data_IF_230063439430
#
_entry.id   IF_230063439430
#
_cell.length_a   1.000
_cell.length_b   1.000
_cell.length_c   1.000
_cell.angle_alpha   90.00
_cell.angle_beta   90.00
_cell.angle_gamma   90.00
#
_symmetry.space_group_name_H-M   'P 1'
#
loop_
_entity.id
_entity.type
_entity.pdbx_description
1 polymer ?
#
# COMPACT_ATOMS: atom_id res chain seq x y z
N UNK A 1 -15.04 -26.77 1.95
CA UNK A 1 -13.79 -25.96 1.33
C UNK A 1 -13.74 -24.66 1.38
N UNK A 2 -14.61 -23.68 0.56
CA UNK A 2 -14.79 -22.28 -0.07
C UNK A 2 -14.14 -21.85 1.42
N UNK A 3 -14.44 -22.24 2.11
CA UNK A 3 -14.26 -21.35 3.80
C UNK A 3 -13.02 -21.23 4.35
N UNK A 4 -12.53 -22.38 4.05
CA UNK A 4 -11.39 -23.54 4.52
C UNK A 4 -10.24 -22.72 3.76
N UNK A 5 -10.35 -22.30 2.48
CA UNK A 5 -9.91 -22.12 1.47
C UNK A 5 -9.79 -20.62 2.02
N UNK A 6 -10.83 -19.22 2.21
CA UNK A 6 -10.54 -18.31 2.82
C UNK A 6 -9.79 -18.19 3.76
N UNK A 7 -10.12 -18.73 5.00
CA UNK A 7 -9.84 -18.90 6.39
C UNK A 7 -8.16 -19.35 6.37
N UNK A 8 -7.76 -20.06 5.44
CA UNK A 8 -5.54 -20.14 5.42
C UNK A 8 -5.42 -18.92 5.12
N UNK A 9 -5.88 -18.08 4.45
CA UNK A 9 -4.77 -16.49 4.28
C UNK A 9 -4.93 -15.83 5.59
N UNK A 10 -6.01 -16.78 6.75
CA UNK A 10 -5.42 -15.60 8.06
C UNK A 10 -3.22 -16.08 8.70
N UNK A 11 -3.72 -17.39 8.10
CA UNK A 11 -2.01 -17.71 8.50
C UNK A 11 -0.87 -16.93 9.22
N UNK A 12 -0.76 -17.59 10.26
CA UNK A 12 0.49 -16.75 10.99
C UNK A 12 2.17 -17.69 10.57
N UNK A 13 3.26 -17.04 11.22
CA UNK A 13 4.64 -17.79 10.39
C UNK A 13 4.08 -19.34 11.21
N UNK A 14 4.70 -20.24 10.50
CA UNK A 14 5.49 -21.54 10.98
C UNK A 14 3.84 -22.42 11.15
N UNK A 15 2.48 -21.84 10.59
CA UNK A 15 1.34 -22.52 10.86
C UNK A 15 1.24 -23.41 8.98
N UNK A 16 1.93 -24.58 9.48
CA UNK A 16 2.18 -25.62 7.84
C UNK A 16 1.07 -25.72 7.83
N UNK A 17 0.21 -26.41 8.64
CA UNK A 17 -1.55 -26.87 8.39
C UNK A 17 -2.18 -25.78 7.82
N UNK A 18 -2.23 -24.76 7.85
CA UNK A 18 -2.88 -23.51 7.13
C UNK A 18 -2.32 -23.59 5.38
N UNK A 19 -1.19 -23.52 5.58
CA UNK A 19 -0.70 -24.06 4.06
C UNK A 19 -1.18 -24.75 3.32
N UNK A 20 -0.72 -26.04 4.16
CA UNK A 20 -1.53 -27.49 3.61
C UNK A 20 -2.98 -27.54 3.32
N UNK A 21 -3.99 -26.47 4.19
CA UNK A 21 -4.85 -26.75 3.81
C UNK A 21 -5.85 -25.64 2.64
N UNK A 22 -4.43 -24.41 2.46
CA UNK A 22 -5.02 -23.88 1.13
C UNK A 22 -4.54 -24.26 0.08
N UNK A 23 -3.19 -25.27 0.13
CA UNK A 23 -2.77 -25.76 -1.54
C UNK A 23 -4.35 -27.00 -1.49
N UNK A 24 -4.36 -27.63 -0.78
CA UNK A 24 -5.65 -28.76 -0.45
C UNK A 24 -6.90 -28.08 -1.52
N UNK A 25 -7.14 -27.18 -0.61
CA UNK A 25 -8.81 -26.25 -0.37
C UNK A 25 -8.29 -26.10 -2.62
N UNK A 26 -7.63 -25.28 -2.65
CA UNK A 26 -7.27 -24.73 -4.27
C UNK A 26 -7.30 -25.73 -5.39
N UNK A 27 -6.54 -26.97 -4.85
CA UNK A 27 -6.42 -27.22 -5.74
C UNK A 27 -8.30 -28.08 -6.22
N UNK A 28 -8.93 -28.96 -4.97
CA UNK A 28 -10.13 -29.78 -4.87
C UNK A 28 -11.68 -28.24 -5.70
N UNK A 29 -10.93 -26.74 -5.11
CA UNK A 29 -12.02 -25.91 -5.65
C UNK A 29 -11.83 -25.41 -7.12
N UNK A 30 -10.69 -26.15 -7.88
CA UNK A 30 -10.19 -26.11 -9.39
C UNK A 30 -11.07 -26.69 -10.02
N UNK A 31 -10.75 -28.13 -9.39
CA UNK A 31 -11.75 -29.47 -9.77
C UNK A 31 -13.04 -29.25 -10.01
N UNK A 32 -14.46 -28.63 -8.86
CA UNK A 32 -15.08 -28.66 -8.76
C UNK A 32 -15.65 -27.27 -9.88
N UNK A 33 -15.23 -26.29 -9.73
CA UNK A 33 -15.87 -24.81 -10.50
C UNK A 33 -16.70 -24.90 -11.79
N UNK A 34 -16.29 -26.44 -12.70
CA UNK A 34 -17.19 -26.30 -13.26
C UNK A 34 -18.39 -27.03 -13.35
N UNK A 35 -18.81 -27.97 -12.28
CA UNK A 35 -19.72 -28.60 -11.84
C UNK A 35 -20.15 -28.17 -10.55
N UNK A 36 -20.55 -27.05 -10.14
CA UNK A 36 -21.15 -26.53 -9.01
C UNK A 36 -22.26 -25.24 -9.48
N UNK A 37 -23.30 -24.93 -9.01
CA UNK A 37 -24.25 -23.70 -9.62
C UNK A 37 -23.09 -22.81 -9.94
N UNK A 38 -24.08 -22.04 -10.98
CA UNK A 38 -23.22 -20.73 -11.13
C UNK A 38 -22.94 -19.36 -10.37
N UNK A 39 -23.91 -19.55 -9.37
CA UNK A 39 -23.48 -18.27 -8.73
C UNK A 39 -22.45 -18.44 -7.41
N UNK A 40 -21.99 -19.92 -7.13
CA UNK A 40 -21.18 -20.59 -6.20
C UNK A 40 -20.23 -20.28 -7.30
N UNK A 41 -19.79 -20.96 -8.50
CA UNK A 41 -18.72 -20.91 -9.17
C UNK A 41 -18.30 -19.52 -9.33
N UNK A 42 -18.87 -18.85 -9.20
CA UNK A 42 -18.26 -17.57 -9.22
C UNK A 42 -17.67 -16.46 -8.01
N UNK A 43 -17.97 -17.46 -7.04
CA UNK A 43 -17.64 -17.29 -5.82
C UNK A 43 -16.36 -18.04 -5.66
N UNK A 44 -16.13 -19.03 -6.16
CA UNK A 44 -15.18 -20.01 -6.14
C UNK A 44 -14.22 -19.60 -6.61
N UNK A 45 -14.41 -18.68 -8.24
CA UNK A 45 -13.36 -18.49 -8.94
C UNK A 45 -13.19 -16.69 -8.73
N UNK A 46 -13.91 -15.99 -7.94
CA UNK A 46 -13.40 -14.72 -7.41
C UNK A 46 -12.40 -15.04 -6.06
N UNK A 47 -12.79 -15.71 -5.09
CA UNK A 47 -12.02 -16.44 -3.86
C UNK A 47 -10.65 -17.03 -4.76
N UNK A 48 -10.73 -17.46 -5.45
CA UNK A 48 -9.32 -18.35 -6.11
C UNK A 48 -8.66 -17.64 -7.00
N UNK A 49 -8.84 -16.12 -7.40
CA UNK A 49 -8.21 -14.91 -7.87
C UNK A 49 -7.74 -14.17 -7.30
N UNK A 50 -8.67 -13.87 -6.09
CA UNK A 50 -7.62 -13.57 -4.74
C UNK A 50 -8.79 -13.52 -3.19
N UNK A 51 -8.15 -13.94 -2.63
CA UNK A 51 -8.70 -14.24 -1.47
C UNK A 51 -9.80 -13.11 -0.75
N UNK A 52 -10.58 -13.54 -0.44
CA UNK A 52 -10.85 -11.93 1.08
C UNK A 52 -10.70 -11.50 1.25
N UNK A 53 -9.27 -11.93 2.39
CA UNK A 53 -9.24 -11.18 3.37
C UNK A 53 -7.54 -10.59 2.67
N UNK A 54 -7.33 -10.75 1.57
CA UNK A 54 -6.31 -9.48 0.68
C UNK A 54 -7.42 -8.42 -0.29
N UNK A 55 -8.22 -8.98 -0.09
CA UNK A 55 -9.31 -8.09 -1.37
C UNK A 55 -9.48 -6.48 -0.60
N UNK A 56 -9.36 -5.51 -1.35
CA UNK A 56 -9.92 -4.48 -0.86
C UNK A 56 -11.67 -4.25 -0.39
N UNK A 57 -11.84 -4.02 0.52
CA UNK A 57 -12.99 -4.65 1.73
C UNK A 57 -14.30 -3.65 0.50
N UNK A 58 -14.20 -2.29 -0.09
CA UNK A 58 -14.77 -1.09 -0.51
C UNK A 58 -15.40 -1.65 -2.15
N UNK A 59 -13.80 -2.56 -2.91
CA UNK A 59 -14.15 -3.13 -4.13
C UNK A 59 -15.22 -4.42 -3.70
N UNK A 60 -14.90 -5.22 -2.94
CA UNK A 60 -15.87 -6.59 -2.51
C UNK A 60 -17.28 -6.47 -2.17
N UNK A 61 -17.24 -5.18 -1.29
CA UNK A 61 -18.32 -5.05 -0.96
C UNK A 61 -19.30 -4.64 -2.48
N UNK A 62 -18.94 -4.01 -3.34
CA UNK A 62 -19.67 -3.68 -4.57
C UNK A 62 -20.36 -5.08 -5.04
N UNK A 63 -19.04 -5.84 -5.43
CA UNK A 63 -18.97 -6.92 -6.24
C UNK A 63 -20.14 -8.07 -5.64
N UNK A 64 -20.19 -8.16 -4.02
CA UNK A 64 -20.61 -9.00 -3.27
C UNK A 64 -22.41 -8.62 -3.52
N UNK A 65 -22.43 -6.91 -3.42
CA UNK A 65 -24.20 -6.62 -3.26
C UNK A 65 -24.49 -7.57 -4.45
N UNK A 66 -23.91 -8.00 -5.80
CA UNK A 66 -24.64 -8.15 -7.27
C UNK A 66 -25.00 -9.57 -7.16
N UNK A 67 -23.70 -10.37 -6.30
CA UNK A 67 -23.76 -11.35 -5.87
C UNK A 67 -25.05 -11.86 -4.61
N UNK A 68 -25.17 -10.72 -3.97
CA UNK A 68 -26.42 -11.31 -2.43
C UNK A 68 -27.37 -11.66 -2.99
N UNK A 69 -27.82 -10.20 -4.11
CA UNK A 69 -29.23 -10.24 -4.68
C UNK A 69 -29.52 -11.31 -5.51
N UNK A 70 -28.37 -12.34 -5.93
CA UNK A 70 -29.21 -13.10 -6.55
C UNK A 70 -29.18 -14.96 -6.02
N UNK A 71 -28.88 -14.76 -4.39
CA UNK A 71 -29.37 -15.86 -3.14
C UNK A 71 -30.26 -16.33 -3.55
N UNK A 72 -31.07 -17.28 -3.47
CA UNK A 72 -32.27 -17.65 -2.77
C UNK A 72 -32.55 -17.36 -1.44
N UNK A 73 -31.92 -17.45 -0.55
CA UNK A 73 -32.17 -16.75 0.71
C UNK A 73 -31.73 -15.54 0.86
N UNK A 74 -31.82 -14.46 0.16
CA UNK A 74 -31.28 -13.01 0.09
C UNK A 74 -32.77 -12.52 0.95
N UNK A 75 -32.20 -11.48 2.19
CA UNK A 75 -33.10 -10.76 3.00
C UNK A 75 -32.67 -9.45 2.11
N UNK A 76 -33.92 -9.12 1.80
CA UNK A 76 -34.10 -7.78 1.37
C UNK A 76 -33.90 -6.36 1.66
N UNK A 77 -34.17 -6.36 3.35
CA UNK A 77 -33.99 -5.22 3.80
C UNK A 77 -31.99 -5.07 4.27
N UNK A 78 -31.88 -6.25 4.50
CA UNK A 78 -30.00 -5.64 4.26
C UNK A 78 -29.39 -5.92 2.59
N UNK A 79 -30.27 -6.24 1.61
CA UNK A 79 -29.55 -5.79 0.50
C UNK A 79 -29.83 -4.32 0.30
N UNK A 80 -31.24 -3.63 0.40
CA UNK A 80 -31.38 -2.49 0.46
C UNK A 80 -30.65 -1.18 1.16
N UNK A 81 -30.51 -2.20 2.57
CA UNK A 81 -29.39 -0.92 3.20
C UNK A 81 -28.30 -1.16 3.22
N UNK A 82 -27.36 -2.25 2.25
CA UNK A 82 -26.28 -2.47 1.49
C UNK A 82 -25.96 -1.71 0.47
N UNK A 83 -27.21 -1.40 0.14
CA UNK A 83 -27.10 -0.88 -1.33
C UNK A 83 -27.28 0.92 -1.00
N UNK A 84 -28.05 1.40 0.26
CA UNK A 84 -27.98 2.54 0.51
C UNK A 84 -26.40 2.86 0.59
N UNK A 85 -26.56 2.59 1.63
CA UNK A 85 -25.32 2.67 2.82
C UNK A 85 -23.75 2.63 1.38
N UNK A 86 -23.80 2.15 0.41
CA UNK A 86 -22.73 2.29 -0.54
C UNK A 86 -23.12 3.42 -1.33
N UNK A 87 -24.15 3.57 -1.85
CA UNK A 87 -24.42 4.91 -2.71
C UNK A 87 -24.10 6.13 -1.73
N UNK A 88 -24.41 6.40 -0.34
CA UNK A 88 -24.28 7.78 0.56
C UNK A 88 -22.64 7.61 0.91
N UNK A 89 -21.75 6.53 1.25
CA UNK A 89 -20.35 6.42 1.12
C UNK A 89 -19.64 6.93 -0.34
N UNK A 90 -20.05 6.75 -1.26
CA UNK A 90 -19.81 7.17 -2.43
C UNK A 90 -20.09 8.47 -2.91
N UNK A 91 -21.32 8.95 -2.37
CA UNK A 91 -21.26 10.45 -2.69
C UNK A 91 -20.34 11.29 -1.87
N UNK A 92 -19.91 10.30 -0.45
CA UNK A 92 -18.89 11.28 0.32
C UNK A 92 -17.72 11.34 -0.45
N UNK A 93 -17.16 10.01 -0.91
CA UNK A 93 -16.03 9.63 -1.25
C UNK A 93 -15.91 11.08 -3.12
N UNK A 94 -17.03 11.08 -3.98
CA UNK A 94 -16.93 11.76 -4.91
C UNK A 94 -16.95 13.68 -4.44
N UNK A 95 -17.70 13.90 -2.90
CA UNK A 95 -17.11 15.16 -2.59
C UNK A 95 -15.66 14.77 -2.60
N UNK A 96 -15.04 14.08 -2.18
CA UNK A 96 -13.69 14.54 -1.20
C UNK A 96 -12.79 14.42 -2.66
N UNK A 97 -13.10 13.53 -3.67
CA UNK A 97 -12.61 13.56 -5.03
C UNK A 97 -12.46 15.43 -5.47
N UNK A 98 -14.05 15.64 -5.79
CA UNK A 98 -13.96 16.83 -6.44
C UNK A 98 -13.10 17.90 -5.72
N UNK A 99 -13.37 17.53 -4.16
CA UNK A 99 -11.93 18.55 -3.17
C UNK A 99 -10.82 18.46 -3.44
N UNK A 100 -10.51 17.28 -3.17
CA UNK A 100 -8.86 17.21 -3.95
C UNK A 100 -8.05 17.22 -5.32
N UNK A 101 -9.29 17.22 -6.30
CA UNK A 101 -8.45 17.27 -8.15
C UNK A 101 -8.67 18.38 -8.50
N UNK A 102 -8.78 19.34 -7.10
CA UNK A 102 -8.41 21.03 -7.24
C UNK A 102 -6.82 21.02 -6.61
N UNK A 103 -6.41 20.53 -5.89
CA UNK A 103 -5.14 20.36 -5.36
C UNK A 103 -3.72 19.60 -6.18
N UNK A 104 -4.37 18.86 -7.00
CA UNK A 104 -3.38 17.23 -7.37
C UNK A 104 -2.67 18.28 -8.44
N UNK A 105 -1.48 18.00 -7.92
CA UNK A 105 -0.46 18.07 -8.61
C UNK A 105 0.79 17.12 -8.05
N UNK A 106 0.91 15.47 -8.77
CA UNK A 106 1.76 14.97 -8.26
C UNK A 106 3.37 15.44 -8.44
N UNK A 107 3.86 15.14 -7.18
CA UNK A 107 5.45 14.82 -7.37
C UNK A 107 6.60 14.06 -7.52
N UNK A 108 6.02 13.32 -7.87
CA UNK A 108 6.99 11.78 -8.39
C UNK A 108 7.34 11.74 -9.93
N UNK A 109 6.21 12.65 -10.59
CA UNK A 109 6.76 13.04 -11.98
C UNK A 109 7.70 13.70 -11.92
N UNK A 110 8.51 15.11 -11.04
CA UNK A 110 9.99 15.51 -10.90
C UNK A 110 10.43 14.63 -10.59
N UNK A 111 10.86 13.41 -10.13
CA UNK A 111 11.90 12.93 -10.06
C UNK A 111 11.86 11.69 -10.86
N UNK A 112 10.85 11.38 -11.64
CA UNK A 112 10.69 9.72 -12.34
C UNK A 112 11.53 10.20 -13.74
N UNK A 113 10.38 11.43 -14.41
CA UNK A 113 10.57 12.00 -15.66
C UNK A 113 11.34 13.57 -15.91
N UNK A 114 11.57 14.52 -14.89
CA UNK A 114 11.74 15.68 -15.55
C UNK A 114 13.06 16.39 -14.76
N UNK A 115 13.29 15.78 -13.27
CA UNK A 115 14.67 16.38 -12.75
C UNK A 115 15.89 15.43 -13.04
N UNK A 116 16.77 16.65 -13.19
CA UNK A 116 18.25 16.39 -13.59
C UNK A 116 18.56 16.03 -11.51
N UNK A 117 19.84 15.33 -11.53
CA UNK A 117 19.98 14.83 -10.28
C UNK A 117 20.84 16.02 -9.50
N UNK A 118 21.27 17.33 -10.13
CA UNK A 118 21.61 18.57 -9.65
C UNK A 118 20.00 18.84 -8.69
N UNK A 119 18.91 19.40 -9.56
CA UNK A 119 18.45 19.35 -9.63
C UNK A 119 17.17 19.33 -8.34
N UNK A 120 17.14 17.79 -8.35
CA UNK A 120 16.72 16.60 -7.10
C UNK A 120 17.59 16.86 -5.73
N UNK A 121 18.88 17.21 -5.84
CA UNK A 121 19.51 17.62 -4.97
C UNK A 121 18.88 18.71 -4.14
N UNK A 122 18.92 19.85 -5.05
CA UNK A 122 18.79 21.23 -4.75
C UNK A 122 16.41 21.21 -4.20
N UNK A 123 15.86 20.11 -4.73
CA UNK A 123 14.50 20.17 -4.60
C UNK A 123 14.53 19.06 -2.84
N UNK A 124 15.71 18.26 -2.80
CA UNK A 124 15.31 17.44 -1.45
C UNK A 124 16.54 18.33 -0.52
N UNK A 125 17.16 19.09 -0.54
CA UNK A 125 17.58 20.15 0.39
C UNK A 125 16.34 20.77 1.11
N UNK A 126 15.66 21.40 -0.04
CA UNK A 126 14.47 22.91 -0.03
C UNK A 126 13.31 21.78 1.44
N UNK A 127 13.36 20.29 0.67
CA UNK A 127 12.15 19.65 1.35
C UNK A 127 12.70 19.24 2.96
N UNK A 128 13.91 19.06 3.26
CA UNK A 128 15.14 18.57 4.37
C UNK A 128 14.78 20.13 5.36
N UNK A 129 15.06 21.35 4.84
CA UNK A 129 14.84 22.66 5.52
C UNK A 129 13.72 22.93 5.75
N UNK A 130 12.75 22.68 5.04
CA UNK A 130 11.18 23.13 5.21
C UNK A 130 11.01 24.88 5.41
N UNK A 131 12.22 25.36 4.60
CA UNK A 131 11.92 26.60 4.75
C UNK A 131 10.83 27.08 3.12
N UNK A 132 10.11 28.01 2.96
CA UNK A 132 9.22 29.15 2.48
C UNK A 132 10.37 29.73 1.27
N UNK A 133 11.73 30.28 2.17
CA UNK A 133 13.02 30.82 0.92
C UNK A 133 13.53 29.83 -0.10
N UNK A 134 13.39 28.96 0.30
CA UNK A 134 14.27 27.87 -0.15
C UNK A 134 13.54 27.57 -1.95
N UNK A 135 12.84 28.21 -1.99
CA UNK A 135 12.09 27.98 -3.13
C UNK A 135 12.45 29.00 -4.43
N UNK A 136 13.37 29.93 -3.79
CA UNK A 136 14.27 30.93 -5.04
C UNK A 136 15.51 30.33 -5.17
N UNK A 137 15.54 28.98 -4.84
CA UNK A 137 16.80 28.62 -5.97
C UNK A 137 16.44 27.42 -6.68
N UNK A 138 14.81 26.97 -6.34
CA UNK A 138 14.19 26.10 -7.15
C UNK A 138 13.85 26.53 -9.01
N UNK A 139 13.79 25.86 -9.34
CA UNK A 139 13.32 25.90 -11.08
C UNK A 139 11.50 26.14 -10.77
N UNK A 140 10.84 26.45 -11.71
CA UNK A 140 9.67 27.22 -11.87
C UNK A 140 8.90 26.10 -11.35
N UNK A 141 9.31 25.16 -12.65
CA UNK A 141 8.07 23.95 -12.15
C UNK A 141 8.08 23.05 -10.90
N UNK A 142 9.46 23.05 -10.47
CA UNK A 142 10.11 22.53 -8.84
C UNK A 142 9.02 23.65 -7.79
N UNK A 143 9.22 24.90 -8.16
CA UNK A 143 8.58 25.52 -7.25
C UNK A 143 7.23 25.10 -6.87
N UNK A 144 6.48 25.35 -7.82
CA UNK A 144 5.07 25.33 -7.83
C UNK A 144 4.61 23.54 -7.07
N UNK A 145 5.37 22.58 -7.20
CA UNK A 145 5.38 21.37 -6.61
C UNK A 145 5.58 21.24 -5.34
N UNK A 146 6.92 22.46 -4.91
CA UNK A 146 7.49 22.07 -3.18
C UNK A 146 6.14 23.22 -2.57
N UNK A 147 5.42 24.05 -3.11
CA UNK A 147 4.70 25.05 -2.72
C UNK A 147 3.39 24.00 -1.99
N UNK A 148 2.77 23.04 -3.31
CA UNK A 148 1.93 22.58 -3.28
C UNK A 148 2.15 21.33 -1.96
N UNK A 149 3.48 20.86 -1.88
CA UNK A 149 3.47 19.78 -0.94
C UNK A 149 3.45 20.89 0.49
N UNK A 150 4.12 21.84 0.75
CA UNK A 150 4.34 22.93 1.84
C UNK A 150 3.42 22.95 2.20
N UNK A 151 2.15 23.75 1.09
CA UNK A 151 0.93 23.90 1.76
C UNK A 151 0.22 22.90 1.99
N UNK A 152 0.17 22.23 2.06
CA UNK A 152 -0.86 20.37 2.06
C UNK A 152 -0.75 20.00 3.86
N UNK A 153 0.96 19.89 3.78
CA UNK A 153 0.66 19.68 4.89
C UNK A 153 0.98 20.57 6.27
N UNK A 154 1.00 21.76 6.11
CA UNK A 154 0.93 23.04 6.86
C UNK A 154 -0.90 23.00 6.96
N UNK A 155 -1.48 22.91 6.00
CA UNK A 155 -3.24 22.66 6.47
C UNK A 155 -3.28 21.31 6.92
N UNK A 156 -3.07 20.44 6.72
CA UNK A 156 -3.07 19.28 7.07
C UNK A 156 -2.62 18.93 8.94
N UNK A 157 -1.67 19.89 9.35
CA UNK A 157 -1.44 20.03 10.52
C UNK A 157 -2.24 21.15 11.57
N UNK A 158 -2.73 21.67 10.76
CA UNK A 158 -3.86 22.71 11.38
C UNK A 158 -5.04 22.16 11.89
N UNK A 159 -5.31 21.23 11.14
CA UNK A 159 -6.93 20.41 10.95
C UNK A 159 -6.74 19.38 12.43
N UNK A 160 -5.48 18.88 13.05
CA UNK A 160 -5.71 18.11 13.86
C UNK A 160 -5.23 19.44 15.18
N UNK A 161 -6.59 18.47 16.05
CA UNK A 161 -6.74 19.95 17.80
C UNK A 161 -4.78 19.95 17.86
N UNK A 162 -4.98 21.64 18.14
CA UNK A 162 -3.91 22.07 18.83
C UNK A 162 -3.23 21.40 20.23
N UNK A 163 -4.35 21.19 20.68
CA UNK A 163 -4.56 20.21 22.61
C UNK A 163 -3.68 19.16 21.99
N UNK A 164 -3.68 18.82 21.13
CA UNK A 164 -3.02 17.07 21.04
C UNK A 164 -1.08 17.60 21.35
N UNK A 165 -0.53 19.00 21.75
CA UNK A 165 0.51 18.96 21.45
C UNK A 165 1.71 18.95 20.76
N UNK A 166 1.63 18.05 19.93
CA UNK A 166 2.54 17.15 18.75
C UNK A 166 2.79 17.88 17.76
N UNK A 167 4.20 18.04 17.63
CA UNK A 167 4.51 18.73 16.40
C UNK A 167 4.16 18.08 15.33
N UNK A 168 3.16 17.84 14.32
CA UNK A 168 3.01 17.14 12.94
C UNK A 168 3.32 17.65 12.07
N UNK A 169 3.66 18.16 11.82
CA UNK A 169 4.44 19.21 10.67
C UNK A 169 5.87 18.28 10.67
N UNK A 170 6.53 17.98 11.85
CA UNK A 170 7.76 17.60 11.92
C UNK A 170 7.68 15.98 11.18
N UNK A 171 6.76 15.07 11.75
CA UNK A 171 6.22 13.85 11.24
C UNK A 171 6.19 13.67 9.52
N UNK A 172 5.03 14.98 9.31
CA UNK A 172 4.99 14.52 8.07
C UNK A 172 6.03 14.88 7.03
N UNK A 173 6.68 15.75 7.44
CA UNK A 173 7.80 16.84 6.54
C UNK A 173 8.92 15.28 6.64
N UNK A 174 8.88 14.47 7.55
CA UNK A 174 10.30 13.94 7.68
C UNK A 174 9.49 12.20 7.14
N UNK A 175 8.91 12.75 7.14
CA UNK A 175 7.95 10.76 6.02
C UNK A 175 7.94 11.03 4.82
N UNK A 176 8.43 12.67 3.83
CA UNK A 176 8.30 12.91 2.93
C UNK A 176 9.71 13.02 2.24
N UNK A 177 10.53 13.58 3.47
CA UNK A 177 11.92 13.76 3.46
C UNK A 177 13.05 12.28 2.86
N UNK A 178 11.91 11.58 3.68
CA UNK A 178 12.67 10.08 3.77
C UNK A 178 12.30 9.13 2.64
N UNK A 179 11.14 9.13 2.41
CA UNK A 179 10.79 9.18 0.80
C UNK A 179 11.87 9.60 -0.15
N UNK A 180 11.80 10.36 -0.37
CA UNK A 180 12.69 11.67 -1.41
C UNK A 180 14.16 11.17 -1.44
N UNK A 181 14.92 11.14 -0.53
CA UNK A 181 16.45 10.47 -0.21
C UNK A 181 16.40 9.06 -0.76
N UNK A 182 15.18 7.81 -0.43
CA UNK A 182 15.14 7.09 -0.90
C UNK A 182 15.23 6.59 -2.12
N UNK A 183 14.39 7.34 -3.01
CA UNK A 183 13.92 7.31 -4.12
C UNK A 183 15.39 7.72 -4.68
N UNK A 184 16.26 9.20 -4.29
CA UNK A 184 17.35 9.54 -4.73
C UNK A 184 17.94 8.45 -4.74
N UNK A 185 18.20 7.62 -3.56
CA UNK A 185 19.37 6.73 -3.59
C UNK A 185 19.19 5.75 -4.55
N UNK A 186 17.67 5.16 -4.96
CA UNK A 186 17.92 4.41 -6.19
C UNK A 186 18.08 4.53 -7.73
N UNK A 187 18.27 6.41 -7.93
CA UNK A 187 18.38 6.69 -8.98
C UNK A 187 19.85 6.48 -9.30
N UNK A 188 20.52 6.70 -8.03
CA UNK A 188 22.25 7.54 -7.86
C UNK A 188 22.96 6.25 -7.63
N UNK A 189 22.85 5.27 -6.66
CA UNK A 189 23.15 3.87 -6.53
C UNK A 189 22.79 3.01 -7.32
N UNK A 190 23.34 3.24 -9.13
CA UNK A 190 23.52 2.03 -9.85
C UNK A 190 24.75 1.40 -9.76
N UNK A 191 24.62 0.65 -8.56
CA UNK A 191 25.34 -0.56 -8.50
C UNK A 191 24.59 -1.15 -9.71
N UNK A 192 25.24 -1.55 -10.53
CA UNK A 192 24.56 -1.59 -11.93
C UNK A 192 23.33 -3.44 -11.91
N UNK A 193 23.41 -3.46 -10.33
CA UNK A 193 22.95 -4.76 -10.30
C UNK A 193 22.40 -5.12 -8.55
N UNK A 194 21.87 -4.52 -7.89
CA UNK A 194 21.73 -4.57 -6.37
C UNK A 194 20.98 -5.87 -6.29
N UNK A 195 21.55 -6.70 -5.37
CA UNK A 195 21.00 -7.63 -4.41
C UNK A 195 19.49 -7.60 -4.22
N UNK A 196 18.31 -8.71 -4.61
CA UNK A 196 17.07 -8.31 -3.85
C UNK A 196 16.82 -7.75 -2.49
N UNK A 197 17.57 -8.27 -1.62
CA UNK A 197 17.27 -7.65 -0.32
C UNK A 197 17.88 -5.87 -0.31
N UNK A 198 18.99 -5.72 -0.78
CA UNK A 198 19.28 -4.68 -1.02
C UNK A 198 18.60 -3.42 -1.21
N UNK A 199 17.93 -3.84 -2.43
CA UNK A 199 16.37 -3.50 -3.15
C UNK A 199 15.48 -3.07 -2.28
N UNK A 200 14.85 -4.11 -2.02
CA UNK A 200 13.82 -4.52 -1.55
C UNK A 200 13.91 -3.26 0.03
N UNK A 201 15.38 -3.73 0.49
CA UNK A 201 15.26 -2.51 2.15
C UNK A 201 15.45 -0.84 1.30
N UNK A 202 15.46 -0.52 0.56
CA UNK A 202 15.20 0.45 -0.17
C UNK A 202 13.74 1.03 -0.32
N UNK A 203 13.48 0.22 -1.06
CA UNK A 203 11.87 0.11 -2.44
C UNK A 203 10.71 -0.18 -1.78
N UNK A 204 10.98 -0.71 -0.51
CA UNK A 204 9.53 -0.30 0.50
C UNK A 204 9.49 1.09 0.74
N UNK A 205 10.58 2.03 1.24
CA UNK A 205 10.37 3.26 1.36
C UNK A 205 9.66 4.13 -0.13
N UNK A 206 10.95 4.00 -0.66
CA UNK A 206 10.70 4.71 -2.44
C UNK A 206 9.18 4.63 -2.77
N UNK A 207 8.02 4.20 -2.36
CA UNK A 207 7.57 3.70 -2.96
C UNK A 207 6.13 4.73 -2.14
N UNK A 208 6.50 5.68 -1.82
CA UNK A 208 5.57 6.46 -1.13
C UNK A 208 4.65 6.16 0.33
N UNK A 209 4.81 4.20 0.28
CA UNK A 209 3.49 3.65 1.10
C UNK A 209 4.11 4.15 2.89
N UNK A 210 5.08 4.13 3.49
CA UNK A 210 4.82 4.43 4.95
C UNK A 210 4.14 5.75 5.16
N UNK A 211 3.76 7.09 3.50
CA UNK A 211 3.39 8.26 4.11
C UNK A 211 2.13 8.00 4.38
N UNK A 212 1.27 7.53 3.60
CA UNK A 212 0.20 7.31 4.07
C UNK A 212 -0.56 6.68 5.39
N UNK A 213 0.13 5.68 5.74
CA UNK A 213 -0.23 5.46 7.43
C UNK A 213 0.16 6.39 8.16
N UNK A 214 1.43 6.64 8.05
CA UNK A 214 2.13 7.77 9.12
C UNK A 214 1.07 9.31 9.67
N UNK A 215 0.84 9.61 7.95
CA UNK A 215 -0.24 10.67 7.53
C UNK A 215 -1.80 10.63 8.37
N UNK A 216 -2.27 8.67 7.76
CA UNK A 216 -3.23 8.45 8.75
C UNK A 216 -3.66 8.38 10.36
N UNK A 217 -2.41 7.79 10.95
CA UNK A 217 -2.21 8.06 12.44
C UNK A 217 -3.07 9.17 12.94
N UNK A 218 -2.30 10.65 12.67
CA UNK A 218 -2.88 11.61 12.88
C UNK A 218 -4.30 12.23 12.61
N UNK A 219 -4.36 11.22 11.99
CA UNK A 219 -6.16 12.32 11.95
C UNK A 219 -7.32 11.13 12.53
N UNK A 220 -6.76 9.78 12.72
CA UNK A 220 -7.50 8.55 13.18
C UNK A 220 -7.38 8.95 14.59
N UNK A 221 -6.06 8.81 15.19
CA UNK A 221 -6.05 9.07 16.69
C UNK A 221 -5.67 10.30 17.29
N UNK A 222 -6.65 10.21 19.17
CA UNK A 222 -7.31 11.13 19.79
C UNK A 222 -7.06 10.03 20.99
N UNK A 223 -6.45 10.22 22.17
CA UNK A 223 -5.51 11.14 22.36
C UNK A 223 -4.15 10.62 21.30
N UNK A 224 -3.26 11.14 20.87
CA UNK A 224 -2.04 10.80 20.50
C UNK A 224 -0.94 10.66 21.64
N UNK A 225 -0.60 9.62 21.93
CA UNK A 225 0.73 8.92 22.66
C UNK A 225 2.23 9.21 22.80
N UNK A 226 2.66 9.14 23.13
CA UNK A 226 4.37 9.16 23.52
C UNK A 226 5.19 8.01 22.90
N UNK A 227 4.37 6.96 23.14
CA UNK A 227 4.96 5.50 23.07
C UNK A 227 4.56 5.53 21.63
N UNK A 228 3.78 5.52 21.07
CA UNK A 228 3.16 5.37 19.76
C UNK A 228 4.21 6.29 18.27
N UNK A 229 4.37 7.33 18.89
CA UNK A 229 5.33 8.79 18.46
C UNK A 229 6.72 7.60 18.32
N UNK A 230 7.55 7.60 19.33
CA UNK A 230 8.09 6.72 19.21
C UNK A 230 8.34 5.35 18.54
N UNK A 231 7.72 4.69 18.72
CA UNK A 231 7.55 3.52 17.60
C UNK A 231 7.45 3.96 15.98
N UNK A 232 6.98 5.19 15.61
CA UNK A 232 6.72 5.59 14.62
C UNK A 232 8.28 6.41 13.83
N UNK A 233 9.10 6.87 14.64
CA UNK A 233 10.34 7.21 14.13
C UNK A 233 10.90 6.31 13.54
N UNK A 234 10.93 4.96 14.12
CA UNK A 234 11.46 3.44 13.22
C UNK A 234 10.72 3.01 12.02
N UNK A 235 9.69 3.69 11.87
CA UNK A 235 8.39 2.71 11.21
C UNK A 235 8.23 1.39 11.80
N UNK A 236 6.78 0.99 12.75
CA UNK A 236 6.13 -0.16 12.91
C UNK A 236 6.11 -1.11 11.98
N UNK A 237 6.43 -2.22 12.53
CA UNK A 237 6.47 -3.42 12.02
C UNK A 237 5.54 -3.58 10.43
N UNK A 238 4.23 -3.00 10.95
CA UNK A 238 2.67 -3.58 10.55
C UNK A 238 2.78 -2.07 9.06
N UNK A 239 3.34 -0.68 9.53
CA UNK A 239 4.07 0.00 8.18
C UNK A 239 4.91 -0.74 7.05
N UNK A 240 6.03 -1.42 7.99
CA UNK A 240 6.59 -2.04 7.08
C UNK A 240 6.58 -3.05 6.17
N UNK A 241 5.34 -3.88 6.67
CA UNK A 241 4.99 -4.90 5.68
C UNK A 241 3.60 -4.64 4.99
N UNK A 242 2.59 -3.86 4.95
CA UNK A 242 2.16 -3.20 4.57
C UNK A 242 3.03 -2.38 2.98
N UNK A 243 4.10 -1.89 3.46
CA UNK A 243 4.35 -1.21 2.25
C UNK A 243 5.35 -2.01 1.70
N UNK A 244 5.90 -3.01 2.07
CA UNK A 244 6.36 -4.25 1.12
C UNK A 244 5.79 -5.30 0.26
N UNK A 245 4.76 -5.17 0.59
CA UNK A 245 3.49 -5.76 0.05
C UNK A 245 2.75 -4.48 -1.09
N UNK A 246 2.74 -3.54 -1.11
CA UNK A 246 2.17 -2.36 -2.15
C UNK A 246 3.55 -2.83 -3.07
N UNK A 247 4.84 -2.87 -2.75
CA UNK A 247 6.22 -2.56 -3.29
C UNK A 247 5.58 -4.06 -4.52
N UNK A 248 5.73 -5.22 -3.69
CA UNK A 248 6.46 -6.07 -4.48
C UNK A 248 4.81 -6.45 -5.72
N UNK A 249 3.76 -6.04 -5.11
CA UNK A 249 2.58 -6.05 -5.92
C UNK A 249 2.91 -4.81 -7.30
N UNK A 250 3.51 -3.63 -7.08
CA UNK A 250 3.46 -2.60 -7.76
C UNK A 250 4.73 -3.17 -8.67
N UNK A 251 5.75 -3.95 -8.51
CA UNK A 251 6.82 -4.29 -9.30
C UNK A 251 6.46 -5.36 -9.98
N UNK A 252 5.52 -6.28 -9.51
CA UNK A 252 4.89 -7.40 -10.60
C UNK A 252 3.94 -7.10 -11.03
N UNK A 253 3.36 -5.72 -11.27
CA UNK A 253 2.36 -5.39 -11.99
C UNK A 253 3.02 -4.35 -13.82
N UNK A 254 4.04 -3.74 -13.15
CA UNK A 254 4.89 -2.87 -13.98
C UNK A 254 5.65 -3.11 -14.70
N UNK A 255 6.43 -4.26 -14.38
CA UNK A 255 7.99 -4.64 -14.42
C UNK A 255 8.15 -4.79 -16.27
N UNK A 256 7.31 -5.21 -17.06
CA UNK A 256 6.80 -5.51 -18.02
C UNK A 256 7.23 -4.11 -18.87
N UNK A 257 6.20 -3.26 -18.80
CA UNK A 257 6.76 -1.90 -18.96
C UNK A 257 7.54 -1.07 -19.02
N UNK A 258 7.92 -1.30 -17.61
CA UNK A 258 9.49 -0.31 -17.14
C UNK A 258 10.64 -1.35 -17.60
N UNK A 259 10.65 -2.45 -17.71
CA UNK A 259 11.77 -3.36 -18.77
C UNK A 259 11.71 -2.48 -19.88
N UNK A 260 10.82 -2.32 -20.93
CA UNK A 260 10.71 -1.53 -22.29
C UNK A 260 11.17 -0.26 -22.12
N UNK A 261 10.89 0.39 -21.34
CA UNK A 261 11.16 1.71 -21.22
C UNK A 261 13.17 2.17 -20.64
N UNK A 262 13.44 0.93 -20.27
CA UNK A 262 15.12 0.84 -19.60
C UNK A 262 15.65 1.55 -18.21
N UNK A 263 14.22 1.25 -17.27
CA UNK A 263 14.28 1.40 -15.66
C UNK A 263 15.16 1.07 -15.55
N UNK A 264 15.55 1.41 -13.68
CA UNK A 264 16.48 0.39 -13.14
C UNK A 264 15.97 -0.97 -12.70
N UNK A 265 16.79 -1.96 -12.39
CA UNK A 265 16.29 -3.04 -12.10
C UNK A 265 14.96 -3.11 -10.62
N UNK A 266 14.40 -3.94 -10.90
CA UNK A 266 13.04 -4.15 -9.74
C UNK A 266 13.39 -5.31 -8.97
N UNK A 267 12.38 -5.64 -8.07
CA UNK A 267 12.71 -6.65 -7.38
C UNK A 267 12.46 -8.43 -8.26
N UNK A 268 12.07 -8.06 -9.59
CA UNK A 268 12.18 -9.11 -10.22
C UNK A 268 13.55 -9.51 -11.29
N UNK A 269 13.91 -8.46 -11.38
CA UNK A 269 15.46 -8.49 -12.39
C UNK A 269 16.72 -8.54 -11.33
N UNK A 270 16.22 -7.80 -9.49
CA UNK A 270 17.32 -8.17 -8.86
C UNK A 270 17.25 -9.49 -8.62
N UNK A 271 16.24 -10.54 -8.33
CA UNK A 271 16.27 -11.65 -8.13
C UNK A 271 16.98 -12.86 -9.43
N UNK A 272 16.58 -12.33 -10.61
CA UNK A 272 16.77 -12.90 -11.42
C UNK A 272 18.50 -12.61 -12.13
N UNK A 273 19.14 -11.15 -11.54
CA UNK A 273 20.52 -11.29 -11.88
C UNK A 273 21.53 -12.04 -10.62
N UNK A 274 20.61 -12.14 -9.88
CA UNK A 274 21.40 -12.70 -8.23
C UNK A 274 21.51 -14.08 -8.53
N UNK A 275 20.51 -14.36 -8.83
CA UNK A 275 20.23 -16.48 -9.10
C UNK A 275 20.09 -16.66 -10.17
N UNK A 276 20.52 -16.14 -11.54
CA UNK A 276 19.78 -16.42 -12.67
C UNK A 276 19.07 -17.49 -13.07
N UNK A 277 17.76 -16.91 -12.33
CA UNK A 277 16.49 -17.76 -12.55
C UNK A 277 15.70 -17.30 -13.79
N UNK A 278 14.90 -17.68 -14.42
CA UNK A 278 14.02 -17.26 -15.02
C UNK A 278 13.03 -16.63 -14.75
N UNK A 279 12.69 -15.27 -15.54
CA UNK A 279 11.47 -14.30 -14.80
C UNK A 279 10.22 -14.98 -14.01
N UNK A 280 9.52 -16.63 -14.96
CA UNK A 280 8.73 -17.07 -14.20
C UNK A 280 9.40 -17.59 -12.68
N UNK A 281 10.50 -18.28 -12.51
CA UNK A 281 10.96 -18.38 -11.63
C UNK A 281 11.11 -17.55 -10.41
N UNK A 282 11.71 -16.19 -11.29
CA UNK A 282 11.05 -14.96 -10.47
C UNK A 282 10.13 -14.32 -9.63
N UNK A 283 9.64 -14.56 -10.87
CA UNK A 283 7.92 -13.88 -10.04
C UNK A 283 7.45 -14.59 -9.49
N UNK A 284 7.64 -16.15 -9.17
CA UNK A 284 6.67 -17.10 -8.45
C UNK A 284 7.91 -16.92 -6.98
N UNK A 285 8.94 -16.08 -6.68
CA UNK A 285 9.37 -15.93 -6.26
C UNK A 285 8.73 -14.35 -5.34
N UNK A 286 8.49 -13.97 -5.76
CA UNK A 286 8.02 -12.61 -5.16
C UNK A 286 6.60 -12.64 -4.86
N UNK A 287 6.06 -13.61 -5.33
CA UNK A 287 4.52 -13.63 -4.52
C UNK A 287 4.81 -14.85 -3.89
N UNK A 288 5.80 -15.31 -3.54
CA UNK A 288 6.08 -16.13 -2.22
C UNK A 288 6.44 -15.30 -1.35
N UNK A 289 7.23 -14.38 -1.63
CA UNK A 289 7.78 -13.18 -0.79
C UNK A 289 6.37 -12.15 0.19
N UNK A 290 5.03 -11.69 -0.81
CA UNK A 290 3.81 -11.02 -0.95
C UNK A 290 3.31 -12.13 0.59
N UNK A 291 3.02 -13.81 -0.12
CA UNK A 291 2.67 -14.62 0.90
C UNK A 291 2.94 -14.83 1.93
N UNK A 292 4.40 -14.62 2.53
CA UNK A 292 5.05 -14.68 3.41
C UNK A 292 5.12 -13.05 4.30
N UNK A 293 4.95 -11.89 3.64
CA UNK A 293 4.56 -10.77 4.64
C UNK A 293 3.64 -10.79 4.71
N UNK A 294 1.99 -11.75 3.74
CA UNK A 294 1.20 -11.06 4.97
C UNK A 294 1.10 -12.30 5.79
N UNK A 295 1.83 -13.46 6.24
CA UNK A 295 1.76 -13.99 7.58
C UNK A 295 2.23 -13.38 8.85
N UNK A 296 3.35 -12.62 8.25
CA UNK A 296 4.01 -11.55 9.40
C UNK A 296 3.15 -10.24 9.75
N UNK A 297 2.75 -9.74 8.67
CA UNK A 297 1.54 -8.74 9.05
C UNK A 297 0.46 -9.27 9.54
N UNK A 298 -0.41 -10.47 9.46
CA UNK A 298 -1.35 -11.12 10.56
C UNK A 298 -0.79 -11.64 11.83
N UNK A 299 0.17 -11.79 11.88
CA UNK A 299 0.85 -11.70 13.51
C UNK A 299 0.86 -10.06 13.97
N UNK A 300 1.48 -9.20 13.16
CA UNK A 300 1.32 -8.04 14.27
C UNK A 300 0.41 -7.51 14.14
N UNK A 301 -0.81 -7.67 13.47
CA UNK A 301 -2.02 -7.04 13.39
C UNK A 301 -2.68 -7.54 14.87
N UNK A 302 -2.63 -8.98 15.32
CA UNK A 302 -3.37 -9.50 16.79
C UNK A 302 -2.16 -9.51 17.80
N UNK A 303 -1.29 -8.75 17.73
CA UNK A 303 -0.14 -8.38 18.47
C UNK A 303 -0.59 -6.93 19.34
N UNK A 304 -0.08 -7.06 20.75
CA UNK A 304 0.15 -6.18 21.70
C UNK A 304 0.66 -4.96 21.00
N UNK A 305 -0.16 -3.50 20.83
CA UNK A 305 0.63 -2.42 19.74
C UNK A 305 -0.11 -1.43 20.68
N UNK A 306 0.96 0.11 20.87
CA UNK A 306 0.76 1.17 20.98
C UNK A 306 -0.40 1.76 20.31
N UNK A 307 -0.86 1.32 18.95
CA UNK A 307 -1.82 1.59 18.15
C UNK A 307 -3.43 0.91 17.96
N UNK A 308 -4.22 2.11 17.25
CA UNK A 308 -5.52 1.04 17.47
C UNK A 308 -5.70 0.37 16.14
N UNK A 309 -7.16 -0.30 16.23
CA UNK A 309 -7.52 -1.34 15.09
C UNK A 309 -7.57 -0.31 14.23
N UNK A 310 -8.10 0.98 14.05
CA UNK A 310 -8.28 1.66 12.91
C UNK A 310 -6.98 2.04 12.46
N UNK A 311 -5.88 2.10 12.98
CA UNK A 311 -4.80 2.61 12.11
C UNK A 311 -4.37 1.55 11.75
N UNK A 312 -4.26 0.29 12.31
CA UNK A 312 -3.68 -1.16 11.70
C UNK A 312 -4.49 -1.63 10.95
N UNK A 313 -5.51 -0.86 10.63
CA UNK A 313 -7.05 -1.29 9.92
C UNK A 313 -6.29 -0.36 8.60
N UNK A 314 -5.85 0.60 8.91
CA UNK A 314 -5.85 1.81 7.38
C UNK A 314 -3.77 0.53 6.77
N UNK A 315 -3.45 0.42 7.77
CA UNK A 315 -2.12 -0.19 7.55
C UNK A 315 -2.75 -1.22 6.57
N UNK A 316 -3.65 -2.23 6.40
CA UNK A 316 -4.11 -3.62 6.36
C UNK A 316 -4.52 -3.42 4.84
N UNK A 317 -5.09 -1.98 4.76
CA UNK A 317 -6.36 -1.33 3.27
C UNK A 317 -5.10 -1.43 2.94
N UNK A 318 -3.84 -0.29 3.39
CA UNK A 318 -2.55 -0.38 2.26
C UNK A 318 -2.23 -1.28 1.31
N UNK A 319 -2.15 -2.81 2.11
CA UNK A 319 -1.74 -3.96 1.45
C UNK A 319 -2.44 -4.49 0.20
N UNK A 320 -3.79 -4.54 0.76
CA UNK A 320 -5.02 -4.70 0.05
C UNK A 320 -5.16 -4.06 -1.21
N UNK A 321 -4.81 -2.51 -1.04
CA UNK A 321 -4.93 -1.78 -2.45
C UNK A 321 -3.43 -1.82 -3.46
N UNK A 322 -2.66 -2.87 -2.84
CA UNK A 322 -1.43 -3.66 -3.50
C UNK A 322 -1.48 -4.68 -4.31
N UNK A 323 -2.87 -5.58 -3.39
CA UNK A 323 -2.91 -6.90 -4.57
C UNK A 323 -4.34 -7.24 -5.07
N UNK A 324 -5.03 -5.44 -4.92
CA UNK A 324 -6.31 -5.83 -5.95
C UNK A 324 -6.14 -5.13 -7.18
#
# INVERSE_FOLDING_TARGET
MLSLYEASYLSLQGEVILDEARDFTSSHLNDIKEKIDLNLAKQVNHALELPLHWRMLRLEARWFVDIYERREDMNPILLELAKLDYNMVQETHQKDLRDMSRWWTDPDDVYDVYGTLDELELFTDAVERWDINAIEQLLDYMKIRFLALYNSVNEMAYVVPKEQGSDIVSYLKKATYVKLTRWRQSGTTADINPTLEEYLNNAWISISAPVIPVHGYFFVTNPITKEALECLESYPNIIRWSSMILRLCDDLGTSTDELKRGDVPKSIQCYMNETSASEEEAREHIRGLISDTWKKMNEDRVADSPFSQTFIGIAMNLARMGTS
#
